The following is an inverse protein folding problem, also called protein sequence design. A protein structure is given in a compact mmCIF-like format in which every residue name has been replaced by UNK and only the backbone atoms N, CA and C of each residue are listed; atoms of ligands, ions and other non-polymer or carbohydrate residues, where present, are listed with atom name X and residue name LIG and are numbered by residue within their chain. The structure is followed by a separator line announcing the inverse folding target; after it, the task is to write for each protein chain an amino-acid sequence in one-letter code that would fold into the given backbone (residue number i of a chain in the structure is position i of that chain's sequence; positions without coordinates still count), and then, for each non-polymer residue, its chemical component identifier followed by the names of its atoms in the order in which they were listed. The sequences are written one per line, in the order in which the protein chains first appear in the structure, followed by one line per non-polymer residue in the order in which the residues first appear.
data_IF_579345264528
#
_entry.id   IF_579345264528
#
_cell.length_a   1.000
_cell.length_b   1.000
_cell.length_c   1.000
_cell.angle_alpha   90.00
_cell.angle_beta   90.00
_cell.angle_gamma   90.00
#
_symmetry.space_group_name_H-M   'P 1'
#
loop_
_entity.id
_entity.type
_entity.pdbx_description
1 polymer ?
#
# COMPACT_ATOMS: atom_id res chain seq x y z
N UNK A 1 0.23 1.87 -33.90
CA UNK A 1 -0.37 2.15 -32.73
C UNK A 1 -0.31 0.75 -31.81
N UNK A 2 0.12 0.41 -31.02
CA UNK A 2 0.26 -1.03 -30.19
C UNK A 2 -0.04 -0.37 -28.62
N UNK A 3 -1.58 0.34 -28.87
CA UNK A 3 -1.92 -0.27 -27.71
C UNK A 3 -2.16 -1.24 -26.45
N UNK A 4 -0.87 -1.53 -25.36
CA UNK A 4 -0.32 -2.22 -24.82
C UNK A 4 -1.95 -3.13 -24.25
N UNK A 5 -1.94 -4.23 -24.98
CA UNK A 5 -2.94 -5.84 -23.64
C UNK A 5 -2.16 -5.68 -22.81
N UNK A 6 -2.75 -5.64 -21.38
CA UNK A 6 -2.38 -5.95 -20.13
C UNK A 6 -2.76 -5.24 -18.98
N UNK A 7 -3.45 -3.86 -19.26
CA UNK A 7 -4.17 -3.11 -17.89
C UNK A 7 -5.40 -3.35 -17.61
N UNK A 8 -5.38 -5.20 -17.04
CA UNK A 8 -6.46 -5.35 -15.88
C UNK A 8 -5.88 -4.57 -15.05
N UNK A 9 -7.18 -3.47 -14.81
CA UNK A 9 -6.90 -2.24 -14.22
C UNK A 9 -6.52 -3.01 -12.67
N UNK A 10 -5.38 -2.59 -12.03
CA UNK A 10 -4.81 -2.94 -10.71
C UNK A 10 -6.46 -2.91 -9.33
N UNK A 11 -7.31 -1.76 -10.05
CA UNK A 11 -8.61 -2.25 -9.02
C UNK A 11 -9.44 -2.65 -9.68
N UNK A 12 -9.51 -3.61 -10.74
CA UNK A 12 -9.96 -5.01 -11.11
C UNK A 12 -9.65 -5.73 -10.52
N UNK A 13 -8.05 -5.61 -10.45
CA UNK A 13 -7.40 -7.18 -9.37
C UNK A 13 -7.90 -6.78 -8.26
N UNK A 14 -7.79 -5.73 -7.30
CA UNK A 14 -8.40 -5.36 -6.22
C UNK A 14 -9.85 -5.88 -5.84
N UNK A 15 -10.89 -5.62 -6.90
CA UNK A 15 -12.13 -6.10 -6.79
C UNK A 15 -12.28 -7.11 -6.99
N UNK A 16 -11.46 -7.71 -7.62
CA UNK A 16 -11.97 -9.46 -8.03
C UNK A 16 -11.18 -10.21 -7.14
N UNK A 17 -9.76 -9.98 -6.07
CA UNK A 17 -9.41 -10.60 -5.24
C UNK A 17 -9.54 -10.32 -3.83
N UNK A 18 -10.97 -9.14 -3.45
CA UNK A 18 -11.49 -8.62 -2.11
C UNK A 18 -12.55 -8.78 -2.12
N UNK A 19 -13.38 -8.96 -1.48
CA UNK A 19 -14.52 -9.19 -0.55
C UNK A 19 -15.14 -7.77 -0.40
N UNK A 20 -15.16 -7.01 -1.27
CA UNK A 20 -15.19 -5.77 -0.66
C UNK A 20 -16.89 -5.36 -1.40
N UNK A 21 -17.36 -4.87 -0.68
CA UNK A 21 -18.62 -4.43 -1.27
C UNK A 21 -19.08 -3.13 -2.03
N UNK A 22 -19.12 -3.07 -3.45
CA UNK A 22 -18.60 -1.84 -4.23
C UNK A 22 -19.77 -0.47 -3.59
N UNK A 23 -20.98 -0.91 -2.85
CA UNK A 23 -21.69 0.29 -2.61
C UNK A 23 -21.48 0.75 -1.02
N UNK A 24 -20.17 0.46 -0.55
CA UNK A 24 -19.48 1.04 0.53
C UNK A 24 -18.33 2.16 0.27
N UNK A 25 -18.11 1.53 -1.44
CA UNK A 25 -16.99 2.70 -1.48
C UNK A 25 -17.20 3.09 -3.39
N UNK A 26 -17.39 4.25 -3.33
CA UNK A 26 -17.75 5.02 -4.41
C UNK A 26 -16.55 5.05 -5.48
N UNK A 27 -16.51 4.20 -6.24
CA UNK A 27 -15.50 4.40 -7.10
C UNK A 27 -14.43 5.93 -7.24
N UNK A 28 -14.84 7.00 -7.03
CA UNK A 28 -14.40 8.42 -7.58
C UNK A 28 -14.03 8.74 -6.21
N UNK A 29 -13.94 8.43 -5.44
CA UNK A 29 -13.54 8.58 -4.10
C UNK A 29 -12.33 7.75 -3.24
N UNK A 30 -12.16 6.61 -4.07
CA UNK A 30 -10.89 5.88 -3.28
C UNK A 30 -10.08 5.41 -4.71
N UNK A 31 -8.66 5.52 -3.64
CA UNK A 31 -7.53 4.86 -4.99
C UNK A 31 -6.96 3.61 -4.14
N UNK A 32 -6.66 2.68 -5.06
CA UNK A 32 -5.92 1.52 -5.27
C UNK A 32 -4.57 2.14 -4.08
N UNK A 33 -3.90 2.03 -3.43
CA UNK A 33 -2.68 2.04 -2.63
C UNK A 33 -1.75 1.01 -2.16
N UNK A 34 -0.18 0.70 -2.74
CA UNK A 34 0.41 -0.24 -2.11
C UNK A 34 1.14 0.20 -0.98
N UNK A 35 1.42 -0.31 -0.11
CA UNK A 35 1.34 -0.10 1.35
C UNK A 35 3.38 -0.36 1.11
N UNK A 36 3.76 -1.60 0.29
CA UNK A 36 5.18 -1.36 -0.18
C UNK A 36 5.16 -1.47 -1.55
N UNK A 37 6.03 -0.23 -1.91
CA UNK A 37 6.44 0.17 -3.23
C UNK A 37 7.61 0.41 -3.62
N UNK A 38 8.53 -0.45 -4.86
CA UNK A 38 9.72 -0.66 -5.32
C UNK A 38 9.74 0.11 -5.96
N UNK A 39 10.91 0.74 -6.45
CA UNK A 39 11.23 1.46 -7.69
C UNK A 39 11.10 0.25 -8.59
N UNK A 40 10.34 0.80 -9.77
CA UNK A 40 10.71 -0.12 -11.04
C UNK A 40 11.59 -1.72 -10.95
N UNK A 41 11.16 -2.40 -11.32
CA UNK A 41 11.92 -3.57 -11.34
C UNK A 41 13.15 -3.56 -11.66
N UNK A 42 14.29 -3.65 -11.59
CA UNK A 42 15.42 -4.07 -11.87
C UNK A 42 15.47 -5.38 -11.77
N UNK A 43 16.38 -6.02 -13.21
CA UNK A 43 15.59 -7.44 -12.92
C UNK A 43 16.36 -8.44 -11.90
N UNK A 44 17.73 -7.50 -11.48
CA UNK A 44 18.65 -8.54 -11.02
C UNK A 44 18.75 -9.03 -9.82
N UNK A 45 17.76 -7.93 -8.80
CA UNK A 45 17.99 -8.26 -7.35
C UNK A 45 16.27 -7.97 -6.56
N UNK A 46 15.25 -8.09 -7.51
CA UNK A 46 14.09 -7.60 -6.92
C UNK A 46 12.81 -8.28 -6.65
N UNK A 47 12.13 -8.45 -5.68
CA UNK A 47 10.89 -9.08 -5.37
C UNK A 47 9.81 -9.22 -6.34
N UNK A 48 9.87 -10.14 -6.72
CA UNK A 48 8.52 -10.79 -8.23
C UNK A 48 7.76 -10.23 -8.11
N UNK A 49 7.15 -9.42 -9.22
CA UNK A 49 6.03 -8.64 -9.27
C UNK A 49 4.50 -8.94 -8.78
N UNK A 50 4.52 -10.45 -8.93
CA UNK A 50 3.10 -11.36 -8.23
C UNK A 50 3.57 -11.30 -6.43
N UNK A 51 4.60 -11.29 -5.71
CA UNK A 51 4.79 -10.39 -4.44
C UNK A 51 4.12 -8.81 -4.13
N UNK A 52 4.49 -8.52 -4.84
CA UNK A 52 4.10 -6.84 -4.78
C UNK A 52 2.83 -6.49 -5.16
N UNK A 53 2.67 -7.16 -6.30
CA UNK A 53 0.95 -6.87 -6.94
C UNK A 53 -0.05 -7.97 -6.13
N UNK A 54 -0.09 -7.91 -5.16
CA UNK A 54 -1.28 -8.51 -4.12
C UNK A 54 -1.94 -8.05 -3.23
N UNK A 55 -3.44 -8.50 -3.25
CA UNK A 55 -4.33 -8.00 -2.48
C UNK A 55 -3.93 -7.95 -0.99
N UNK A 56 -2.83 -8.56 -0.65
CA UNK A 56 -2.18 -8.37 1.01
C UNK A 56 -1.37 -7.15 0.96
N UNK A 57 -0.89 -6.62 -0.10
CA UNK A 57 -0.20 -5.71 -0.07
C UNK A 57 -0.38 -3.97 -0.37
N UNK A 58 -2.24 -4.51 -0.55
CA UNK A 58 -3.16 -2.86 -1.19
C UNK A 58 -4.13 -2.57 -0.43
N UNK A 59 -4.10 -1.38 -0.19
CA UNK A 59 -5.32 -0.57 0.35
C UNK A 59 -6.47 0.11 -0.64
N UNK A 60 -7.45 0.25 -0.10
CA UNK A 60 -8.17 1.64 -0.86
C UNK A 60 -8.08 2.46 0.29
N UNK A 61 -7.39 3.56 -0.41
CA UNK A 61 -7.55 4.65 0.32
C UNK A 61 -8.39 6.13 -0.32
N UNK A 62 -8.82 6.86 0.65
CA UNK A 62 -9.82 8.05 0.01
C UNK A 62 -8.85 9.24 -0.77
N UNK A 63 -8.62 9.88 -1.76
CA UNK A 63 -8.61 10.48 -2.76
C UNK A 63 -7.17 11.68 -2.01
N UNK A 64 -7.71 11.99 -1.38
CA UNK A 64 -7.17 13.11 -0.17
C UNK A 64 -5.72 12.53 0.65
N UNK A 65 -6.01 11.56 1.43
CA UNK A 65 -5.23 10.84 1.73
C UNK A 65 -3.98 10.02 0.92
N UNK A 66 -4.43 9.53 -0.09
CA UNK A 66 -3.50 8.93 -1.29
C UNK A 66 -2.50 9.89 -1.79
N UNK A 67 -3.24 11.46 -2.12
CA UNK A 67 -2.34 12.24 -2.42
C UNK A 67 -1.04 12.94 -1.55
N UNK A 68 -1.51 12.65 -0.08
CA UNK A 68 -1.12 13.25 1.18
C UNK A 68 0.01 12.17 1.21
N UNK A 69 0.03 10.93 1.16
CA UNK A 69 1.24 10.05 1.24
C UNK A 69 2.13 9.68 -0.03
N UNK A 70 1.87 10.32 -1.25
CA UNK A 70 2.27 10.66 -2.37
C UNK A 70 2.88 11.20 -2.70
N UNK A 71 2.52 12.36 -1.89
CA UNK A 71 3.12 13.71 -2.17
C UNK A 71 4.43 13.53 -0.91
N UNK A 72 4.23 12.66 0.36
CA UNK A 72 5.44 12.82 1.44
C UNK A 72 6.07 11.42 1.09
N UNK A 73 6.01 10.49 -0.09
CA UNK A 73 6.90 9.91 -1.11
C UNK A 73 7.45 10.59 -1.33
N UNK A 74 7.50 11.27 -2.44
CA UNK A 74 7.98 11.98 -3.51
C UNK A 74 9.14 13.14 -2.80
N UNK A 75 8.58 13.91 -1.84
CA UNK A 75 9.55 14.78 -1.24
C UNK A 75 10.58 13.99 -0.46
N UNK A 76 10.59 12.53 -0.03
CA UNK A 76 11.68 11.75 0.09
C UNK A 76 12.72 11.41 -1.11
N UNK A 77 11.76 10.96 -1.91
CA UNK A 77 12.80 10.98 -3.49
C UNK A 77 13.95 12.22 -4.01
N UNK A 78 13.12 13.40 -3.45
CA UNK A 78 14.39 14.27 -3.78
C UNK A 78 16.12 13.90 -3.23
N UNK A 79 15.73 13.60 -1.92
CA UNK A 79 16.78 13.25 -1.25
C UNK A 79 17.54 11.84 -1.41
N UNK A 80 17.31 10.87 -2.46
CA UNK A 80 17.79 9.60 -2.88
C UNK A 80 18.00 9.31 -4.40
N UNK A 81 17.72 10.89 -4.85
CA UNK A 81 18.38 10.33 -6.40
C UNK A 81 19.72 10.15 -6.24
N UNK A 82 19.98 8.62 -7.31
CA UNK A 82 21.31 8.04 -7.23
C UNK A 82 21.84 6.88 -6.33
N UNK A 83 20.56 6.36 -5.85
CA UNK A 83 20.72 5.49 -4.80
C UNK A 83 19.58 4.24 -5.56
N UNK A 84 19.09 3.85 -6.75
CA UNK A 84 18.90 2.82 -7.17
C UNK A 84 19.26 1.57 -7.05
N UNK A 85 18.24 0.67 -7.17
CA UNK A 85 18.50 -0.74 -6.95
C UNK A 85 18.31 -1.31 -5.81
N UNK A 86 18.69 -0.97 -4.13
CA UNK A 86 18.50 -1.67 -2.82
C UNK A 86 17.70 -0.80 -1.80
N UNK A 87 17.09 0.52 -2.08
CA UNK A 87 16.05 0.96 -1.18
C UNK A 87 14.70 1.19 -1.73
N UNK A 88 13.61 0.73 -1.12
CA UNK A 88 12.57 0.63 -1.80
C UNK A 88 11.44 1.93 -1.98
N UNK A 89 10.90 2.10 -2.59
CA UNK A 89 10.02 3.67 -3.06
C UNK A 89 9.24 3.85 -1.74
N UNK A 90 8.37 3.00 -0.61
CA UNK A 90 7.31 3.17 -0.26
C UNK A 90 7.38 1.76 1.05
N UNK A 91 7.61 2.39 2.30
CA UNK A 91 7.71 1.15 2.92
C UNK A 91 6.85 1.58 4.53
N UNK A 92 5.82 1.15 4.42
CA UNK A 92 5.27 1.09 5.81
C UNK A 92 5.44 -0.05 6.96
N UNK A 93 5.43 0.09 7.51
CA UNK A 93 4.86 -1.05 8.78
C UNK A 93 3.51 -0.16 9.63
N UNK A 94 2.47 -1.38 9.16
CA UNK A 94 0.87 -1.29 9.27
C UNK A 94 0.54 -1.78 10.64
N UNK A 95 -0.06 -0.55 11.29
CA UNK A 95 -0.63 -1.38 12.77
C UNK A 95 -1.92 -1.04 12.97
N UNK A 96 -3.00 -1.65 13.25
CA UNK A 96 -4.08 -1.83 13.70
C UNK A 96 -4.65 -1.47 14.44
N UNK A 97 -5.25 -0.90 15.27
CA UNK A 97 -5.91 -0.61 16.65
C UNK A 97 -7.41 -0.77 16.37
N UNK A 98 -8.06 -1.90 17.26
CA UNK A 98 -9.28 -2.12 16.84
C UNK A 98 -9.96 -2.26 17.97
N UNK A 99 -10.74 -0.96 18.17
CA UNK A 99 -11.72 -0.46 19.58
C UNK A 99 -13.45 -0.70 19.37
N UNK A 100 -14.02 -0.68 20.21
CA UNK A 100 -15.41 -1.33 20.10
C UNK A 100 -16.12 -0.40 19.06
N UNK A 101 -15.92 1.46 19.00
CA UNK A 101 -16.34 2.26 18.26
C UNK A 101 -15.27 2.66 16.88
N UNK A 102 -14.14 2.49 16.77
CA UNK A 102 -13.35 2.78 15.61
C UNK A 102 -12.44 1.80 15.56
N UNK A 103 -11.72 1.44 14.14
CA UNK A 103 -10.85 0.94 13.68
C UNK A 103 -9.92 2.06 13.58
N UNK A 104 -8.97 2.01 13.83
CA UNK A 104 -7.91 2.92 13.56
C UNK A 104 -6.80 2.47 12.41
N UNK A 105 -6.01 2.45 11.57
CA UNK A 105 -4.65 1.73 11.14
C UNK A 105 -3.70 3.10 11.01
N UNK A 106 -2.69 2.46 11.18
CA UNK A 106 -1.21 3.65 11.08
C UNK A 106 -0.23 2.98 10.19
N UNK A 107 -0.28 3.76 9.49
CA UNK A 107 1.27 3.63 8.50
C UNK A 107 2.37 4.18 8.73
N UNK A 108 3.36 3.70 9.69
CA UNK A 108 4.02 3.63 9.87
C UNK A 108 5.78 3.96 9.53
N UNK A 109 6.20 5.06 8.87
CA UNK A 109 7.47 5.03 8.27
C UNK A 109 8.42 4.34 8.59
N UNK A 110 9.31 3.52 8.39
CA UNK A 110 10.18 2.27 8.51
C UNK A 110 11.49 3.34 8.42
N UNK A 111 11.79 4.44 8.17
CA UNK A 111 12.79 5.12 7.72
C UNK A 111 12.54 6.23 9.08
N UNK A 112 11.38 6.68 9.44
CA UNK A 112 11.76 6.84 10.24
C UNK A 112 10.22 7.05 11.25
N UNK A 113 10.62 6.12 12.61
CA UNK A 113 9.72 5.80 12.83
C UNK A 113 8.61 7.30 13.86
N UNK A 114 9.09 8.61 13.85
CA UNK A 114 8.40 9.56 14.50
C UNK A 114 7.27 10.00 13.46
N UNK A 115 7.36 9.48 11.67
CA UNK A 115 7.14 9.85 10.69
C UNK A 115 5.56 8.61 10.31
N UNK A 116 4.80 8.66 11.20
CA UNK A 116 2.78 7.97 10.49
C UNK A 116 1.90 9.21 10.15
N UNK A 117 0.97 8.15 9.48
CA UNK A 117 -0.78 8.58 9.12
C UNK A 117 -1.39 7.42 9.82
N UNK A 118 -2.08 8.27 10.39
CA UNK A 118 -3.78 7.78 10.93
C UNK A 118 -4.58 8.01 10.59
N UNK A 119 -5.06 6.53 10.14
CA UNK A 119 -5.93 6.75 8.69
C UNK A 119 -7.66 5.70 9.70
N UNK A 120 -8.50 6.72 9.65
CA UNK A 120 -9.68 5.74 9.99
C UNK A 120 -10.89 4.91 9.07
N UNK A 121 -11.00 3.34 9.35
CA UNK A 121 -11.66 2.73 8.65
C UNK A 121 -12.49 3.14 8.31
N UNK A 122 -13.46 3.16 7.46
CA UNK A 122 -14.93 3.49 7.14
C UNK A 122 -14.43 5.51 6.45
N UNK A 123 -13.44 5.84 6.03
CA UNK A 123 -13.54 7.09 6.19
C UNK A 123 -12.31 7.13 5.16
N UNK A 124 -10.49 7.14 5.80
CA UNK A 124 -9.57 7.18 5.39
C UNK A 124 -9.38 6.04 4.37
N UNK A 125 -9.04 4.85 4.94
CA UNK A 125 -8.67 3.86 4.52
C UNK A 125 -10.14 2.48 4.27
N UNK A 126 -9.97 1.16 3.27
CA UNK A 126 -10.65 0.54 3.67
C UNK A 126 -10.01 -1.07 2.97
N UNK A 127 -10.17 -1.79 3.73
CA UNK A 127 -9.62 -3.31 3.07
C UNK A 127 -10.50 -4.79 3.53
N UNK A 128 -10.68 -5.78 3.00
CA UNK A 128 -11.21 -6.82 3.93
C UNK A 128 -11.12 -7.36 5.33
N UNK A 129 -11.65 -6.60 6.40
CA UNK A 129 -11.37 -7.04 7.51
C UNK A 129 -11.34 -8.29 8.03
N UNK A 130 -11.66 -9.46 7.11
CA UNK A 130 -11.59 -11.28 7.15
C UNK A 130 -10.48 -11.00 7.17
N UNK A 131 -9.35 -10.41 6.56
CA UNK A 131 -7.76 -10.62 6.21
C UNK A 131 -7.04 -10.05 7.16
N UNK A 132 -7.39 -9.17 7.79
CA UNK A 132 -6.59 -8.23 8.35
C UNK A 132 -5.53 -8.56 9.40
N UNK A 133 -5.51 -10.10 9.59
CA UNK A 133 -4.79 -10.87 10.31
C UNK A 133 -3.74 -11.21 9.08
N UNK A 134 -3.78 -11.47 7.86
CA UNK A 134 -3.09 -12.31 6.77
C UNK A 134 -2.47 -10.80 6.28
N UNK A 135 -3.29 -9.34 5.99
CA UNK A 135 -2.11 -8.53 5.75
C UNK A 135 -1.38 -8.02 6.65
N UNK A 136 -1.48 -8.11 8.01
CA UNK A 136 -0.28 -7.74 8.67
C UNK A 136 0.41 -8.36 9.01
N UNK A 137 0.69 -9.93 8.91
CA UNK A 137 1.41 -10.66 8.77
C UNK A 137 2.47 -10.52 7.55
N UNK A 138 1.58 -10.26 6.44
CA UNK A 138 2.37 -10.23 4.92
C UNK A 138 3.39 -9.37 5.31
N UNK A 139 3.03 -8.39 6.00
CA UNK A 139 3.66 -6.39 6.12
C UNK A 139 5.13 -7.18 7.00
N UNK A 140 4.95 -7.64 7.72
CA UNK A 140 5.83 -8.18 8.80
C UNK A 140 6.92 -8.97 8.29
N UNK A 141 6.42 -9.84 7.57
CA UNK A 141 7.40 -11.04 6.71
C UNK A 141 8.08 -10.29 5.63
N UNK A 142 7.19 -9.23 4.50
CA UNK A 142 8.12 -8.30 3.82
C UNK A 142 9.13 -7.58 4.59
N UNK A 143 8.50 -7.01 5.68
CA UNK A 143 9.77 -5.49 6.30
C UNK A 143 11.04 -6.68 6.62
N UNK A 144 10.37 -7.91 7.49
CA UNK A 144 11.63 -8.72 7.50
C UNK A 144 12.53 -9.49 6.59
N UNK A 145 11.83 -9.53 5.64
CA UNK A 145 12.72 -10.13 4.64
C UNK A 145 13.94 -8.89 3.90
N UNK A 146 13.10 -7.89 4.14
CA UNK A 146 14.00 -6.68 3.27
C UNK A 146 14.65 -5.58 4.20
N UNK A 147 14.59 -5.67 5.62
CA UNK A 147 15.08 -4.61 6.92
C UNK A 147 15.48 -5.41 8.14
N UNK A 148 15.50 -6.79 8.01
CA UNK A 148 15.84 -7.38 9.30
C UNK A 148 17.32 -8.02 9.13
#
# INVERSE_FOLDING_TARGET
MAASKSKRSRREFFKNNIAVNEKDFPSDEFEVHHVIEWAEIDEENHLSRQKIDTYKNMFLLSKEVHKEITRKTNSSRASNRGQYGVTPRKFYKVEIYDDIEEILVKLINIMDFKDFIELKYGKDIFFDLKNKDIILKYNEEMLEEHFG
#
